data_IF_692108643999
#
_entry.id   IF_692108643999
#
_cell.length_a   1.000
_cell.length_b   1.000
_cell.length_c   1.000
_cell.angle_alpha   90.00
_cell.angle_beta   90.00
_cell.angle_gamma   90.00
#
_symmetry.space_group_name_H-M   'P 1'
#
loop_
_entity.id
_entity.type
_entity.pdbx_description
1 polymer ?
#
# COMPACT_ATOMS: atom_id res chain seq x y z
N UNK A 1 -9.93 -38.73 -46.27
CA UNK A 1 -10.07 -38.87 -45.58
C UNK A 1 -9.37 -37.80 -44.83
N UNK A 2 -7.99 -37.41 -44.49
CA UNK A 2 -6.61 -36.92 -43.91
C UNK A 2 -7.47 -35.23 -43.34
N UNK A 3 -7.51 -34.71 -44.60
CA UNK A 3 -8.61 -33.52 -44.73
C UNK A 3 -9.70 -32.63 -44.05
N UNK A 4 -10.60 -33.74 -43.94
CA UNK A 4 -11.18 -33.76 -43.03
C UNK A 4 -11.12 -33.80 -41.11
N UNK A 5 -10.14 -35.49 -41.13
CA UNK A 5 -9.51 -35.05 -39.59
C UNK A 5 -8.68 -34.46 -39.59
N UNK A 6 -7.94 -33.45 -40.25
CA UNK A 6 -7.28 -32.21 -39.92
C UNK A 6 -7.92 -30.74 -39.67
N UNK A 7 -8.80 -30.79 -39.70
CA UNK A 7 -9.69 -29.97 -39.97
C UNK A 7 -10.42 -30.05 -38.51
N UNK A 8 -11.39 -31.54 -38.12
CA UNK A 8 -11.82 -31.61 -37.37
C UNK A 8 -10.37 -31.06 -35.60
N UNK A 9 -9.84 -32.03 -36.14
CA UNK A 9 -8.65 -31.70 -34.90
C UNK A 9 -8.40 -30.71 -34.82
N UNK A 10 -8.17 -29.60 -35.67
CA UNK A 10 -7.75 -28.14 -35.25
C UNK A 10 -8.53 -27.22 -35.21
N UNK A 11 -10.08 -27.64 -35.12
CA UNK A 11 -11.45 -27.06 -34.72
C UNK A 11 -11.22 -27.17 -33.21
N UNK A 12 -11.46 -28.76 -33.49
CA UNK A 12 -11.29 -29.14 -31.80
C UNK A 12 -9.59 -28.18 -30.52
N UNK A 13 -9.04 -28.32 -31.26
CA UNK A 13 -7.68 -27.81 -30.54
C UNK A 13 -7.67 -26.42 -30.27
N UNK A 14 -8.40 -25.42 -31.60
CA UNK A 14 -9.28 -24.31 -31.31
C UNK A 14 -10.39 -23.78 -30.54
N UNK A 15 -11.23 -24.72 -29.91
CA UNK A 15 -12.17 -24.63 -29.15
C UNK A 15 -11.63 -24.84 -27.89
N UNK A 16 -11.03 -25.74 -27.57
CA UNK A 16 -9.91 -25.75 -26.18
C UNK A 16 -9.56 -24.77 -25.84
N UNK A 17 -8.63 -24.38 -26.84
CA UNK A 17 -7.51 -22.81 -26.65
C UNK A 17 -8.87 -21.87 -26.45
N UNK A 18 -9.60 -21.79 -26.78
CA UNK A 18 -10.75 -20.84 -26.96
C UNK A 18 -11.61 -20.52 -25.24
N UNK A 19 -11.87 -21.86 -25.14
CA UNK A 19 -12.25 -22.16 -23.61
C UNK A 19 -11.28 -21.84 -22.97
N UNK A 20 -10.32 -22.03 -22.36
CA UNK A 20 -9.38 -21.58 -21.51
C UNK A 20 -8.80 -20.10 -21.70
N UNK A 21 -8.86 -19.28 -23.06
CA UNK A 21 -8.37 -18.11 -22.94
C UNK A 21 -9.82 -17.14 -22.67
N UNK A 22 -10.72 -17.23 -23.51
CA UNK A 22 -11.64 -16.77 -22.80
C UNK A 22 -12.28 -15.87 -21.89
N UNK A 23 -12.44 -16.90 -20.92
CA UNK A 23 -12.43 -16.48 -19.54
C UNK A 23 -11.17 -15.73 -18.57
N UNK A 24 -10.38 -16.40 -19.25
CA UNK A 24 -8.88 -15.84 -18.51
C UNK A 24 -9.03 -14.28 -18.80
N UNK A 25 -9.17 -13.98 -20.68
CA UNK A 25 -9.66 -12.49 -20.87
C UNK A 25 -10.46 -11.28 -20.21
N UNK A 26 -11.35 -12.33 -20.47
CA UNK A 26 -12.92 -11.67 -19.70
C UNK A 26 -13.21 -11.05 -18.11
N UNK A 27 -11.93 -11.95 -17.12
CA UNK A 27 -11.66 -11.75 -15.86
C UNK A 27 -10.63 -11.14 -15.63
N UNK A 28 -9.63 -10.78 -16.73
CA UNK A 28 -8.14 -10.64 -16.87
C UNK A 28 -7.51 -10.41 -15.15
N UNK A 29 -7.23 -11.62 -15.22
CA UNK A 29 -6.56 -11.54 -13.32
C UNK A 29 -5.39 -11.07 -13.20
N UNK A 30 -4.32 -10.62 -14.55
CA UNK A 30 -2.79 -10.07 -14.51
C UNK A 30 -3.12 -8.83 -15.06
N UNK A 31 -4.24 -7.90 -15.50
CA UNK A 31 -4.51 -6.73 -15.51
C UNK A 31 -3.94 -6.14 -16.86
N UNK A 32 -3.58 -7.69 -18.04
CA UNK A 32 -3.10 -7.17 -19.42
C UNK A 32 -4.25 -6.34 -20.34
N UNK A 33 -5.33 -6.63 -20.11
CA UNK A 33 -6.26 -5.57 -20.53
C UNK A 33 -7.22 -4.75 -20.02
N UNK A 34 -8.71 -5.00 -19.20
CA UNK A 34 -8.57 -3.72 -18.61
C UNK A 34 -9.74 -4.29 -17.71
N UNK A 35 -8.50 -5.20 -17.13
CA UNK A 35 -9.18 -5.76 -15.84
C UNK A 35 -10.76 -7.27 -15.76
N UNK A 36 -11.21 -7.53 -14.55
CA UNK A 36 -12.68 -7.93 -15.10
C UNK A 36 -13.68 -6.79 -14.85
N UNK A 37 -14.25 -7.41 -16.34
CA UNK A 37 -14.92 -6.63 -17.09
C UNK A 37 -16.90 -6.88 -17.22
N UNK A 38 -16.39 -8.03 -16.29
CA UNK A 38 -18.08 -9.16 -15.76
C UNK A 38 -18.56 -8.17 -14.51
N UNK A 39 -17.58 -7.85 -13.80
CA UNK A 39 -18.15 -7.75 -11.96
C UNK A 39 -16.99 -6.42 -11.48
N UNK A 40 -16.16 -6.18 -12.34
CA UNK A 40 -15.57 -4.75 -12.14
C UNK A 40 -14.54 -4.83 -10.79
N UNK A 41 -14.50 -5.74 -10.27
CA UNK A 41 -13.80 -6.47 -8.98
C UNK A 41 -12.53 -6.99 -9.18
N UNK A 42 -11.13 -6.72 -8.72
CA UNK A 42 -10.47 -7.70 -8.79
C UNK A 42 -9.63 -7.89 -7.59
N UNK A 43 -9.57 -8.92 -6.73
CA UNK A 43 -8.95 -9.44 -5.76
C UNK A 43 -7.30 -8.75 -6.04
N UNK A 44 -6.41 -8.19 -5.03
CA UNK A 44 -5.18 -8.06 -5.01
C UNK A 44 -3.93 -9.22 -5.15
N UNK A 45 -4.08 -10.98 -5.63
CA UNK A 45 -3.44 -11.54 -5.37
C UNK A 45 -2.06 -11.30 -6.10
N UNK A 46 -1.82 -10.51 -7.16
CA UNK A 46 -0.26 -10.37 -7.51
C UNK A 46 0.56 -8.51 -7.48
N UNK A 47 -0.26 -8.22 -6.93
CA UNK A 47 -0.12 -6.39 -7.01
C UNK A 47 0.96 -6.09 -8.17
N UNK A 48 2.11 -6.92 -7.61
CA UNK A 48 3.60 -6.00 -8.34
C UNK A 48 3.37 -6.39 -9.67
N UNK A 49 2.90 -7.41 -10.46
CA UNK A 49 3.18 -7.82 -11.51
C UNK A 49 1.91 -7.33 -12.14
N UNK A 50 0.26 -6.81 -11.45
CA UNK A 50 -0.68 -6.39 -12.40
C UNK A 50 -0.41 -4.84 -12.74
N UNK A 51 0.63 -4.67 -11.68
CA UNK A 51 0.31 -2.91 -11.60
C UNK A 51 1.52 -2.88 -12.89
N UNK A 52 2.60 -3.59 -12.78
CA UNK A 52 3.50 -3.72 -13.85
C UNK A 52 2.90 -3.43 -15.31
N UNK A 53 1.57 -4.70 -15.31
CA UNK A 53 1.46 -4.72 -16.67
C UNK A 53 0.67 -3.74 -16.99
N UNK A 54 -0.36 -2.96 -15.92
CA UNK A 54 -1.17 -1.51 -16.15
C UNK A 54 -0.40 -0.55 -16.81
N UNK A 55 1.01 -0.29 -16.04
CA UNK A 55 1.75 0.79 -16.21
C UNK A 55 2.28 0.93 -17.43
N UNK A 56 2.97 -0.89 -18.12
CA UNK A 56 3.49 -0.82 -19.18
C UNK A 56 2.59 -0.45 -20.52
N UNK A 57 1.17 -0.21 -20.25
CA UNK A 57 0.22 -0.06 -21.19
C UNK A 57 0.41 1.33 -21.61
N UNK A 58 0.46 2.35 -20.95
CA UNK A 58 0.61 3.76 -21.64
C UNK A 58 1.63 4.18 -20.48
N UNK A 59 2.77 4.47 -20.22
CA UNK A 59 4.31 4.54 -19.49
C UNK A 59 4.29 6.29 -19.41
N UNK A 60 4.30 6.63 -20.47
CA UNK A 60 4.40 8.09 -21.03
C UNK A 60 3.02 8.88 -20.61
N UNK A 61 1.94 8.67 -20.25
CA UNK A 61 0.75 9.29 -19.73
C UNK A 61 1.02 9.56 -18.34
N UNK A 62 1.93 9.31 -17.54
CA UNK A 62 2.08 9.47 -15.82
C UNK A 62 3.54 10.28 -15.91
N UNK A 63 3.19 11.98 -14.93
CA UNK A 63 3.92 12.62 -14.69
C UNK A 63 3.96 12.37 -13.76
N UNK A 64 3.37 11.67 -12.43
CA UNK A 64 3.72 11.61 -11.03
C UNK A 64 3.29 9.92 -10.64
N UNK A 65 4.67 10.03 -9.72
CA UNK A 65 4.27 8.61 -9.18
C UNK A 65 3.75 8.73 -7.64
N UNK A 66 3.40 7.67 -7.19
CA UNK A 66 2.93 7.43 -5.66
C UNK A 66 3.46 5.79 -5.39
N UNK A 67 4.56 5.94 -4.46
CA UNK A 67 4.80 4.82 -3.54
C UNK A 67 4.66 4.60 -2.17
N UNK A 68 4.75 3.22 -2.11
CA UNK A 68 4.54 2.87 -0.58
C UNK A 68 4.38 1.35 -0.45
N UNK A 69 3.65 1.31 0.67
CA UNK A 69 3.07 -0.22 1.14
C UNK A 69 1.60 -0.33 0.80
N UNK A 70 0.64 -1.86 1.15
CA UNK A 70 -0.36 -1.40 1.53
C UNK A 70 -1.65 -0.84 1.69
N UNK A 71 -1.04 0.02 2.85
CA UNK A 71 -1.79 1.52 3.39
C UNK A 71 -1.52 2.47 2.58
N UNK A 72 -0.53 2.75 1.67
CA UNK A 72 -0.88 3.68 0.77
C UNK A 72 -1.56 3.54 -0.82
N UNK A 73 -2.34 2.25 -0.49
CA UNK A 73 -3.04 1.88 -2.14
C UNK A 73 -4.38 2.25 -2.27
N UNK A 74 -4.62 2.82 -0.95
CA UNK A 74 -6.00 3.57 -0.92
C UNK A 74 -5.85 5.40 -1.42
N UNK A 75 -4.95 5.24 -1.60
CA UNK A 75 -4.29 7.00 -2.24
C UNK A 75 -4.33 6.87 -4.05
N UNK A 76 -6.04 6.91 -4.18
CA UNK A 76 -6.54 7.37 -5.73
C UNK A 76 -5.36 8.14 -6.38
N UNK A 77 -5.18 8.00 -7.82
CA UNK A 77 -4.45 8.78 -7.86
C UNK A 77 -5.63 10.00 -8.68
N UNK A 78 -6.55 9.98 -8.62
CA UNK A 78 -7.36 10.82 -8.93
C UNK A 78 -7.89 12.24 -7.50
N UNK A 79 -7.14 11.41 -6.31
CA UNK A 79 -6.89 12.71 -5.43
C UNK A 79 -5.72 13.84 -5.32
N UNK A 80 -4.93 13.48 -6.12
CA UNK A 80 -3.62 14.16 -6.65
C UNK A 80 -4.13 15.21 -7.90
N UNK A 81 -4.37 16.86 -7.36
CA UNK A 81 -4.66 16.79 -8.42
C UNK A 81 -3.72 17.78 -9.09
N UNK A 82 -3.99 18.09 -10.38
CA UNK A 82 -2.80 18.46 -11.13
C UNK A 82 -1.72 17.90 -11.80
N UNK A 83 -1.79 16.35 -11.66
CA UNK A 83 -1.02 15.46 -12.02
C UNK A 83 -1.45 14.17 -13.00
N UNK A 84 -0.88 13.71 -13.56
CA UNK A 84 -1.32 12.11 -13.86
C UNK A 84 -0.54 10.95 -13.17
N UNK A 85 -1.38 10.65 -12.04
CA UNK A 85 -0.38 9.78 -11.33
C UNK A 85 -0.40 8.74 -11.32
N UNK A 86 0.43 7.46 -11.43
CA UNK A 86 0.41 6.08 -11.14
C UNK A 86 0.57 5.60 -9.60
N UNK A 87 -0.09 4.46 -9.08
CA UNK A 87 -0.22 4.21 -7.45
C UNK A 87 0.86 3.13 -7.80
N UNK A 88 2.10 3.19 -7.62
CA UNK A 88 2.74 1.26 -7.59
C UNK A 88 3.16 1.20 -6.48
N UNK A 89 1.73 1.48 -5.02
CA UNK A 89 2.18 1.18 -3.47
C UNK A 89 1.56 -0.51 -3.83
N UNK A 90 2.35 -1.03 -3.67
CA UNK A 90 1.93 -2.77 -2.93
C UNK A 90 2.13 -3.46 -1.79
N UNK A 91 1.24 -4.47 -1.36
CA UNK A 91 1.71 -4.93 -0.25
C UNK A 91 3.51 -5.15 0.00
N UNK A 92 3.26 -5.05 1.71
CA UNK A 92 4.59 -4.55 2.14
C UNK A 92 5.74 -5.89 2.32
N UNK A 93 6.55 -5.61 2.39
CA UNK A 93 7.79 -6.88 3.48
C UNK A 93 8.87 -5.79 4.21
N UNK A 94 9.20 -6.50 4.54
CA UNK A 94 10.54 -6.08 5.65
C UNK A 94 11.22 -5.67 4.90
N UNK A 95 12.02 -4.34 4.52
CA UNK A 95 13.13 -4.00 3.86
C UNK A 95 12.82 -3.60 2.33
N UNK A 96 11.02 -3.45 2.35
CA UNK A 96 10.64 -2.85 1.01
C UNK A 96 11.41 -1.38 0.71
N UNK A 97 11.89 -0.55 1.30
CA UNK A 97 12.41 0.36 0.29
C UNK A 97 13.55 0.43 -0.19
N UNK A 98 14.21 -0.82 -0.37
CA UNK A 98 14.99 -1.20 -1.41
C UNK A 98 13.83 -1.61 -2.92
N UNK A 99 13.33 -2.53 -2.67
CA UNK A 99 12.23 -2.35 -4.03
C UNK A 99 11.64 -1.00 -4.33
N UNK A 100 11.10 0.29 -3.19
CA UNK A 100 10.25 1.09 -3.86
C UNK A 100 11.71 1.96 -5.01
N UNK A 101 12.51 1.88 -4.44
CA UNK A 101 13.91 2.53 -5.75
C UNK A 101 13.84 1.81 -6.62
N UNK A 102 13.66 1.04 -6.78
CA UNK A 102 13.98 0.06 -8.72
C UNK A 102 12.72 0.11 -9.05
N UNK A 103 10.72 0.61 -8.76
CA UNK A 103 10.21 0.92 -8.89
C UNK A 103 10.61 2.39 -9.45
N UNK A 104 10.45 3.32 -8.70
CA UNK A 104 11.11 4.84 -9.27
C UNK A 104 12.06 5.02 -10.04
N UNK A 105 13.02 4.41 -10.10
CA UNK A 105 14.42 4.39 -11.31
C UNK A 105 13.42 3.65 -12.44
N UNK A 106 13.35 2.79 -12.76
CA UNK A 106 12.49 1.96 -13.67
C UNK A 106 10.73 3.19 -14.17
N UNK A 107 10.47 3.47 -13.41
CA UNK A 107 9.55 4.73 -13.50
C UNK A 107 10.00 5.76 -14.58
N UNK A 108 10.91 6.19 -13.75
CA UNK A 108 11.57 7.59 -14.47
C UNK A 108 12.35 7.41 -16.00
N UNK A 109 12.92 5.76 -15.96
CA UNK A 109 12.88 5.19 -17.27
C UNK A 109 12.13 5.04 -18.48
N UNK A 110 10.89 5.02 -17.80
CA UNK A 110 9.82 4.50 -18.96
C UNK A 110 8.98 5.82 -19.26
N UNK A 111 8.15 6.48 -18.24
CA UNK A 111 7.43 7.12 -18.21
C UNK A 111 7.44 8.56 -18.64
N UNK A 112 6.77 9.49 -19.35
CA UNK A 112 7.11 10.88 -19.42
C UNK A 112 8.04 11.33 -18.04
N UNK A 113 8.28 12.97 -18.64
CA UNK A 113 8.76 13.74 -17.22
C UNK A 113 8.33 13.78 -16.03
N UNK A 114 8.75 12.79 -14.93
CA UNK A 114 8.72 13.12 -13.70
C UNK A 114 8.33 14.65 -13.25
N UNK A 115 6.89 15.22 -12.91
CA UNK A 115 6.65 16.16 -12.06
C UNK A 115 6.92 16.05 -10.64
N UNK A 116 6.06 14.87 -9.91
CA UNK A 116 5.81 14.73 -8.86
C UNK A 116 6.22 13.29 -8.37
N UNK A 117 6.65 13.56 -7.19
CA UNK A 117 7.12 12.00 -6.24
C UNK A 117 6.28 12.08 -5.37
N UNK A 118 5.61 11.21 -5.00
CA UNK A 118 4.61 10.92 -4.01
C UNK A 118 5.11 9.67 -3.02
N UNK A 119 5.88 9.52 -1.00
CA UNK A 119 5.98 8.46 -1.26
C UNK A 119 5.73 8.18 0.61
N UNK A 120 5.07 7.00 0.75
CA UNK A 120 4.42 6.68 2.21
C UNK A 120 5.76 6.04 2.62
N UNK A 121 6.23 6.47 3.82
CA UNK A 121 7.56 5.93 4.61
C UNK A 121 6.78 5.81 6.07
N UNK A 122 6.92 4.21 6.52
CA UNK A 122 6.48 3.48 7.08
C UNK A 122 7.35 2.84 8.07
N UNK A 123 6.95 2.39 9.61
CA UNK A 123 7.98 2.06 10.39
C UNK A 123 8.69 0.73 10.31
N UNK A 124 7.68 -0.32 9.37
CA UNK A 124 8.56 -1.33 9.08
C UNK A 124 9.47 -1.22 7.62
N UNK A 125 9.63 0.08 7.19
CA UNK A 125 10.98 0.22 6.21
C UNK A 125 11.88 0.13 6.98
N UNK A 126 12.21 0.74 8.39
CA UNK A 126 13.26 0.69 8.98
C UNK A 126 13.65 -0.62 9.89
N UNK A 127 12.74 -1.19 10.09
CA UNK A 127 12.76 -2.90 10.75
C UNK A 127 13.52 -3.86 9.31
N UNK A 128 14.79 -4.41 10.23
CA UNK A 128 15.66 -5.10 9.41
C UNK A 128 16.46 -5.01 8.20
N UNK A 129 17.40 -5.59 7.54
CA UNK A 129 18.04 -4.91 6.98
C UNK A 129 17.41 -5.16 4.97
N UNK A 130 17.58 -4.02 4.39
CA UNK A 130 17.09 -3.75 3.55
C UNK A 130 17.38 -4.53 2.19
N UNK A 131 16.47 -4.95 1.67
CA UNK A 131 16.24 -5.74 0.18
C UNK A 131 17.24 -5.53 -0.85
N UNK A 132 18.58 -6.27 -0.81
CA UNK A 132 19.60 -6.13 -2.12
C UNK A 132 18.93 -7.10 -3.31
N UNK A 133 18.43 -7.88 -2.80
CA UNK A 133 18.07 -8.66 -4.07
C UNK A 133 17.16 -7.79 -5.33
N UNK A 134 17.06 -8.05 -6.40
CA UNK A 134 16.36 -6.96 -7.77
C UNK A 134 15.70 -8.24 -7.60
N UNK A 135 14.23 -7.46 -7.41
CA UNK A 135 12.96 -8.63 -7.43
C UNK A 135 12.17 -8.68 -8.25
N UNK A 136 11.99 -9.97 -8.44
CA UNK A 136 11.61 -10.41 -9.76
C UNK A 136 10.88 -9.62 -10.97
N UNK A 137 10.15 -9.11 -9.87
CA UNK A 137 9.30 -7.95 -11.22
C UNK A 137 10.06 -6.92 -12.00
N UNK A 138 11.71 -6.80 -11.38
CA UNK A 138 11.85 -5.86 -12.13
C UNK A 138 12.30 -6.41 -13.31
N UNK A 139 12.40 -7.87 -13.14
CA UNK A 139 12.93 -8.53 -14.66
C UNK A 139 11.47 -8.37 -15.30
N UNK A 140 10.45 -8.26 -14.90
CA UNK A 140 9.80 -8.43 -15.64
C UNK A 140 9.54 -7.21 -16.36
N UNK A 141 10.28 -5.75 -15.69
CA UNK A 141 10.09 -4.44 -16.16
C UNK A 141 10.90 -4.66 -17.30
N UNK A 142 11.82 -4.90 -17.38
CA UNK A 142 12.82 -5.39 -18.14
C UNK A 142 12.36 -6.34 -19.68
N UNK A 143 12.04 -7.09 -19.63
CA UNK A 143 11.76 -8.36 -20.28
C UNK A 143 9.81 -8.28 -19.73
N UNK A 144 9.18 -7.88 -20.03
CA UNK A 144 7.94 -8.61 -19.83
C UNK A 144 7.39 -9.37 -20.56
N UNK A 145 6.78 -10.88 -19.69
CA UNK A 145 6.35 -12.04 -20.89
C UNK A 145 5.27 -11.20 -21.55
N UNK A 146 4.98 -12.08 -23.01
CA UNK A 146 4.21 -11.59 -23.74
C UNK A 146 2.61 -12.48 -22.89
N UNK A 147 1.27 -11.73 -23.33
CA UNK A 147 0.20 -11.47 -22.39
C UNK A 147 -0.39 -13.12 -23.44
N UNK A 148 -0.07 -13.06 -24.19
CA UNK A 148 -0.49 -14.96 -24.47
C UNK A 148 0.19 -16.00 -23.63
N UNK A 149 1.63 -15.62 -23.28
CA UNK A 149 2.01 -17.08 -22.42
C UNK A 149 1.86 -17.17 -21.12
N UNK A 150 0.77 -15.64 -20.57
CA UNK A 150 0.25 -15.92 -19.40
C UNK A 150 -1.23 -16.30 -19.22
N UNK A 151 -1.92 -16.12 -20.70
CA UNK A 151 -3.51 -16.16 -20.52
C UNK A 151 -3.74 -17.46 -20.74
N UNK A 152 -2.86 -18.42 -21.48
CA UNK A 152 -2.40 -20.17 -21.70
C UNK A 152 -2.15 -20.82 -21.05
N UNK A 153 -2.31 -20.35 -19.31
CA UNK A 153 -1.54 -20.92 -18.51
C UNK A 153 -2.20 -21.30 -17.72
N UNK A 154 -2.04 -22.98 -16.84
CA UNK A 154 -2.69 -23.22 -15.74
C UNK A 154 -2.46 -22.25 -14.70
N UNK A 155 -1.96 -21.23 -14.30
CA UNK A 155 -2.02 -20.36 -13.61
C UNK A 155 -2.93 -19.18 -13.22
N UNK A 156 -3.80 -19.03 -14.79
CA UNK A 156 -4.43 -18.15 -15.52
C UNK A 156 -5.69 -18.55 -15.12
N UNK A 157 -5.74 -20.28 -15.20
CA UNK A 157 -6.72 -20.80 -14.79
C UNK A 157 -7.36 -20.25 -13.12
N UNK A 158 -6.42 -20.92 -12.65
CA UNK A 158 -6.78 -20.65 -11.20
C UNK A 158 -7.10 -19.39 -10.53
N UNK A 159 -5.98 -18.43 -10.83
CA UNK A 159 -6.59 -16.99 -10.98
C UNK A 159 -7.58 -16.35 -11.35
N UNK A 160 -8.16 -16.42 -12.85
CA UNK A 160 -9.28 -16.70 -13.31
C UNK A 160 -10.69 -16.98 -12.38
N UNK A 161 -10.24 -18.53 -11.98
CA UNK A 161 -11.45 -18.95 -10.97
C UNK A 161 -11.35 -18.02 -9.66
N UNK A 162 -10.13 -17.88 -9.02
CA UNK A 162 -10.20 -17.03 -7.91
C UNK A 162 -11.19 -15.37 -7.63
N UNK A 163 -10.77 -15.06 -9.21
CA UNK A 163 -11.40 -14.02 -9.53
C UNK A 163 -13.13 -13.95 -9.31
N UNK A 164 -13.32 -14.92 -10.56
CA UNK A 164 -14.72 -15.43 -10.89
C UNK A 164 -15.67 -15.77 -9.46
N UNK A 165 -15.49 -16.95 -8.55
CA UNK A 165 -15.60 -17.46 -7.32
C UNK A 165 -15.78 -16.31 -6.13
N UNK A 166 -16.77 -15.62 -6.19
CA UNK A 166 -17.23 -14.63 -5.41
C UNK A 166 -17.06 -15.05 -3.78
N UNK A 167 -17.23 -16.30 -3.71
CA UNK A 167 -16.54 -17.06 -2.07
C UNK A 167 -15.24 -17.21 -1.99
N UNK A 168 -14.33 -17.34 -2.90
CA UNK A 168 -12.90 -17.31 -2.56
C UNK A 168 -12.39 -16.14 -1.90
N UNK A 169 -11.38 -16.60 -0.70
CA UNK A 169 -10.74 -15.53 0.02
C UNK A 169 -10.38 -14.64 -0.19
N UNK A 170 -10.05 -14.69 -1.42
CA UNK A 170 -9.44 -13.30 -2.65
C UNK A 170 -10.22 -12.58 -2.60
N UNK A 171 -11.59 -12.82 -3.15
CA UNK A 171 -12.62 -11.79 -3.65
C UNK A 171 -13.31 -11.74 -1.79
N UNK A 172 -13.01 -12.20 -0.68
CA UNK A 172 -13.96 -11.66 0.39
C UNK A 172 -12.40 -11.38 1.24
N UNK A 173 -11.99 -10.82 0.72
CA UNK A 173 -10.67 -10.07 0.97
C UNK A 173 -10.97 -8.70 1.86
N UNK A 174 -10.92 -7.49 2.27
CA UNK A 174 -11.04 -6.36 2.72
C UNK A 174 -10.64 -5.27 2.01
N UNK A 175 -9.83 -5.62 1.22
CA UNK A 175 -9.18 -4.68 0.17
C UNK A 175 -9.10 -5.45 -1.07
N UNK A 176 -9.89 -4.94 -2.06
CA UNK A 176 -10.42 -5.18 -3.65
C UNK A 176 -9.57 -4.10 -4.44
N UNK A 177 -9.34 -4.25 -5.74
CA UNK A 177 -9.02 -2.83 -7.00
C UNK A 177 -10.51 -3.18 -7.79
N UNK A 178 -11.13 -1.60 -7.54
CA UNK A 178 -12.26 -1.48 -9.00
C UNK A 178 -11.78 -1.12 -10.12
N UNK A 179 -12.30 -1.18 -11.24
CA UNK A 179 -11.89 -1.07 -12.70
C UNK A 179 -10.73 -0.09 -12.81
N UNK A 180 -10.69 1.40 -12.27
CA UNK A 180 -9.58 2.18 -12.50
C UNK A 180 -8.26 1.83 -11.74
N UNK A 181 -7.99 0.42 -11.40
CA UNK A 181 -7.00 0.21 -10.24
C UNK A 181 -6.97 0.82 -9.05
N UNK A 182 -7.92 1.01 -8.20
CA UNK A 182 -7.94 1.53 -7.25
C UNK A 182 -7.94 0.93 -6.24
N UNK A 183 -7.53 0.59 -4.94
CA UNK A 183 -7.66 -0.13 -3.91
C UNK A 183 -9.09 0.79 -3.21
N UNK A 184 -9.72 -0.42 -2.68
CA UNK A 184 -11.13 -0.03 -1.94
C UNK A 184 -11.60 -1.18 -0.98
N UNK A 185 -12.77 -0.67 -0.21
CA UNK A 185 -12.78 -1.68 1.13
C UNK A 185 -13.84 -2.27 0.41
N UNK A 186 -13.91 -3.16 0.74
CA UNK A 186 -14.81 -4.52 0.03
C UNK A 186 -15.82 -4.70 1.30
N UNK A 187 -16.88 -3.52 1.12
CA UNK A 187 -18.52 -3.39 2.17
C UNK A 187 -18.65 -4.54 2.87
N UNK A 188 -19.38 -5.36 2.33
CA UNK A 188 -19.21 -6.72 2.66
C UNK A 188 -18.18 -7.57 3.83
N UNK A 189 -17.87 -6.78 4.21
CA UNK A 189 -16.17 -7.50 5.50
C UNK A 189 -15.85 -6.29 6.03
N UNK A 190 -16.30 -5.25 6.46
CA UNK A 190 -15.84 -4.28 7.36
C UNK A 190 -15.91 -5.52 8.59
N UNK A 191 -14.66 -5.82 9.35
CA UNK A 191 -14.39 -6.39 10.02
C UNK A 191 -15.55 -5.29 11.68
N UNK A 192 -16.73 -6.35 12.11
CA UNK A 192 -16.98 -5.05 13.11
C UNK A 192 -15.69 -4.82 14.01
N UNK A 193 -16.25 -3.21 14.96
CA UNK A 193 -15.37 -2.46 15.61
C UNK A 193 -14.66 -3.92 16.52
N UNK A 194 -15.34 -4.55 17.13
CA UNK A 194 -14.81 -5.58 18.07
C UNK A 194 -14.28 -6.66 17.09
N UNK A 195 -14.37 -7.15 16.28
CA UNK A 195 -13.20 -8.11 15.31
C UNK A 195 -11.77 -6.94 15.09
N UNK A 196 -12.03 -5.80 14.52
CA UNK A 196 -10.91 -5.02 14.80
C UNK A 196 -10.12 -4.84 15.44
N UNK A 197 -10.97 -4.56 16.43
CA UNK A 197 -10.39 -4.33 18.01
C UNK A 197 -9.87 -5.74 18.38
N UNK A 198 -10.19 -6.61 18.53
CA UNK A 198 -9.80 -7.83 18.74
C UNK A 198 -8.74 -8.42 17.73
N UNK A 199 -8.09 -7.87 16.90
CA UNK A 199 -7.21 -8.24 16.17
C UNK A 199 -6.34 -7.52 16.47
N UNK A 200 -6.45 -6.18 16.63
CA UNK A 200 -5.14 -5.08 17.10
C UNK A 200 -4.94 -5.81 18.52
N UNK A 201 -5.92 -6.27 19.37
CA UNK A 201 -5.38 -6.75 20.74
C UNK A 201 -4.85 -8.33 20.41
N UNK A 202 -4.97 -9.35 19.73
CA UNK A 202 -4.59 -10.21 19.77
C UNK A 202 -3.42 -10.28 18.70
N UNK A 203 -2.74 -8.97 18.53
CA UNK A 203 -1.51 -8.52 17.93
C UNK A 203 -1.07 -7.56 19.23
N UNK A 204 -1.70 -7.13 20.31
CA UNK A 204 -1.12 -6.87 21.56
C UNK A 204 -1.28 -7.55 22.60
N UNK A 205 -1.17 -8.80 22.50
CA UNK A 205 -0.98 -10.07 23.15
C UNK A 205 -1.80 -9.56 24.86
N UNK A 206 -3.39 -9.45 24.17
CA UNK A 206 -4.34 -9.04 25.21
C UNK A 206 -4.11 -8.12 26.35
N UNK A 207 -3.83 -6.46 25.70
CA UNK A 207 -3.19 -5.73 26.15
C UNK A 207 -2.80 -5.80 27.59
N UNK A 208 -2.24 -6.75 27.38
CA UNK A 208 -0.87 -6.96 29.12
C UNK A 208 0.17 -6.41 28.80
N UNK A 209 0.68 -5.36 29.65
CA UNK A 209 1.89 -4.70 29.17
C UNK A 209 2.65 -5.20 29.34
N UNK A 210 3.13 -6.53 29.17
CA UNK A 210 4.34 -6.96 29.72
C UNK A 210 4.91 -8.43 28.47
N UNK A 211 4.52 -7.96 27.43
CA UNK A 211 5.24 -9.17 26.52
C UNK A 211 5.42 -8.06 25.39
N UNK A 212 6.77 -8.07 24.96
CA UNK A 212 7.05 -7.39 23.80
C UNK A 212 6.60 -8.27 22.39
N UNK A 213 5.52 -7.15 21.57
CA UNK A 213 4.93 -7.66 20.78
C UNK A 213 6.41 -7.38 19.28
N UNK A 214 5.57 -8.67 18.66
CA UNK A 214 7.30 -8.50 17.18
C UNK A 214 7.11 -7.70 16.36
N UNK A 215 7.70 -6.64 17.01
CA UNK A 215 8.04 -5.17 16.70
C UNK A 215 9.42 -5.92 16.31
N UNK A 216 9.43 -6.41 15.30
CA UNK A 216 11.47 -6.85 15.32
C UNK A 216 12.31 -5.79 15.63
N UNK A 217 13.51 -6.08 16.29
CA UNK A 217 14.51 -5.43 16.44
C UNK A 217 14.55 -3.78 16.05
N UNK A 218 15.32 -3.20 16.69
CA UNK A 218 15.63 -1.57 16.98
C UNK A 218 15.56 -1.27 15.26
N UNK A 219 14.40 -0.01 15.02
CA UNK A 219 14.58 0.85 14.04
C UNK A 219 16.24 1.35 13.59
N UNK A 220 16.71 0.70 12.39
CA UNK A 220 17.52 1.14 11.58
C UNK A 220 17.41 2.29 10.36
N UNK A 221 18.74 2.95 10.92
CA UNK A 221 19.03 4.45 10.08
C UNK A 221 19.21 4.06 8.35
N UNK A 222 19.97 2.38 8.35
CA UNK A 222 20.48 2.22 7.14
C UNK A 222 19.31 1.92 5.75
N UNK A 223 18.38 2.06 5.94
CA UNK A 223 17.32 2.04 4.88
C UNK A 223 17.18 3.56 4.52
N UNK A 224 17.52 4.53 5.20
CA UNK A 224 17.00 6.08 4.85
C UNK A 224 17.96 6.22 3.46
N UNK A 225 19.41 5.94 3.24
CA UNK A 225 19.90 5.78 1.91
C UNK A 225 19.26 5.51 0.79
N UNK A 226 18.64 4.62 1.00
CA UNK A 226 17.43 4.06 -0.18
C UNK A 226 16.35 5.10 -0.62
N UNK A 227 15.56 5.76 0.43
CA UNK A 227 15.12 6.63 -0.24
C UNK A 227 15.96 8.16 -0.33
N UNK A 228 17.29 8.37 -0.08
CA UNK A 228 18.02 8.84 -0.73
C UNK A 228 18.37 8.90 -2.19
N UNK A 229 18.55 7.52 -2.58
CA UNK A 229 19.17 6.78 -4.21
C UNK A 229 17.57 7.05 -4.55
N UNK A 230 16.06 6.93 -4.23
CA UNK A 230 15.06 7.34 -5.17
C UNK A 230 14.87 8.58 -5.77
N UNK A 231 14.93 9.28 -4.76
CA UNK A 231 14.73 11.38 -4.62
C UNK A 231 15.83 11.46 -5.62
N UNK A 232 16.96 10.89 -5.57
CA UNK A 232 18.07 11.31 -6.63
C UNK A 232 17.87 10.91 -7.96
N UNK A 233 17.01 9.82 -8.20
CA UNK A 233 16.56 9.85 -9.61
C UNK A 233 15.84 10.28 -10.04
N UNK A 234 14.78 11.14 -9.58
CA UNK A 234 13.82 12.87 -9.79
C UNK A 234 14.13 13.67 -9.13
N UNK A 235 15.59 14.57 -10.11
CA UNK A 235 16.31 15.75 -9.95
C UNK A 235 15.50 16.86 -9.93
N UNK A 236 14.32 16.94 -11.25
CA UNK A 236 13.61 17.56 -11.49
C UNK A 236 11.70 17.71 -11.01
N UNK A 237 11.36 16.21 -10.10
CA UNK A 237 10.35 16.59 -9.69
C UNK A 237 10.29 16.89 -8.17
N UNK A 238 8.91 17.57 -8.02
CA UNK A 238 8.65 17.66 -6.60
C UNK A 238 8.61 16.42 -5.56
N UNK A 239 9.14 16.21 -4.58
CA UNK A 239 9.07 15.49 -3.57
C UNK A 239 8.34 15.43 -2.37
N UNK A 240 6.93 14.42 -2.25
CA UNK A 240 6.64 14.36 -0.85
C UNK A 240 6.53 13.18 -0.52
N UNK A 241 7.52 13.59 1.02
CA UNK A 241 6.68 12.48 1.69
C UNK A 241 5.88 12.30 3.02
N UNK A 242 5.15 11.07 3.15
CA UNK A 242 4.39 11.49 4.13
C UNK A 242 4.42 10.19 5.08
N UNK A 243 4.52 10.19 5.95
CA UNK A 243 3.62 9.13 7.01
C UNK A 243 2.30 8.61 6.82
N UNK A 244 1.93 7.50 6.51
CA UNK A 244 0.69 6.54 6.24
C UNK A 244 -0.20 7.04 7.55
N UNK A 245 -1.78 7.40 7.85
CA UNK A 245 -2.22 6.93 8.97
C UNK A 245 -2.07 5.59 9.84
N UNK A 246 -1.96 5.25 10.63
CA UNK A 246 -2.20 4.17 11.56
C UNK A 246 -3.13 4.57 13.29
N UNK A 247 -3.42 3.68 13.20
CA UNK A 247 -4.69 3.83 14.56
C UNK A 247 -3.18 4.01 15.89
N UNK A 248 -4.34 5.14 16.30
CA UNK A 248 -3.42 5.23 17.78
C UNK A 248 -2.97 4.40 18.76
N UNK A 249 -3.51 3.31 18.89
CA UNK A 249 -3.11 1.96 19.34
C UNK A 249 -1.64 1.63 18.67
N UNK A 250 -2.03 1.64 17.64
CA UNK A 250 -0.33 1.21 17.10
C UNK A 250 0.80 1.59 17.53
N UNK A 251 0.80 3.23 17.58
CA UNK A 251 1.84 4.38 17.59
C UNK A 251 1.82 4.03 19.21
N UNK A 252 0.69 3.95 19.77
CA UNK A 252 0.86 3.87 21.30
C UNK A 252 1.74 2.45 21.57
N UNK A 253 1.62 1.34 20.87
CA UNK A 253 2.81 0.55 21.05
C UNK A 253 4.07 0.21 20.76
N UNK A 254 4.24 1.29 19.62
CA UNK A 254 5.72 1.46 20.11
C UNK A 254 6.20 2.45 20.79
N UNK A 255 5.73 3.31 21.07
CA UNK A 255 5.73 4.05 22.39
C UNK A 255 6.09 3.03 23.92
N UNK A 256 4.92 2.30 24.27
CA UNK A 256 5.03 1.20 25.18
C UNK A 256 6.54 0.26 25.38
N UNK A 257 6.86 -0.41 23.82
CA UNK A 257 8.03 -1.41 23.27
C UNK A 257 9.55 -0.10 23.64
N UNK A 258 9.53 1.13 23.95
CA UNK A 258 10.14 2.18 24.23
C UNK A 258 11.12 2.19 22.90
N UNK A 259 10.34 1.95 21.73
CA UNK A 259 11.00 2.39 20.36
C UNK A 259 10.43 3.24 19.74
N UNK A 260 9.85 4.30 20.45
CA UNK A 260 9.43 5.29 19.83
C UNK A 260 10.22 6.22 19.36
N UNK A 261 11.34 6.43 20.15
CA UNK A 261 12.47 7.47 19.74
C UNK A 261 12.95 7.40 18.85
N UNK A 262 13.64 5.80 18.42
CA UNK A 262 14.60 5.36 17.02
C UNK A 262 13.71 5.43 16.08
N UNK A 263 12.02 5.49 16.19
CA UNK A 263 11.20 5.60 14.78
C UNK A 263 10.80 6.70 14.43
N UNK A 264 10.54 7.91 15.40
CA UNK A 264 10.53 8.80 15.42
C UNK A 264 11.94 10.03 14.89
N UNK A 265 13.17 9.66 15.19
CA UNK A 265 14.48 10.03 14.55
C UNK A 265 14.54 9.69 12.84
N UNK A 266 14.14 8.36 12.71
CA UNK A 266 14.47 7.85 11.40
C UNK A 266 13.52 8.61 10.81
N UNK A 267 12.38 8.67 10.83
CA UNK A 267 10.82 9.21 10.23
C UNK A 267 11.60 11.22 9.79
N UNK A 268 12.26 11.58 10.98
CA UNK A 268 12.71 13.05 10.60
C UNK A 268 13.92 12.84 9.91
N UNK A 269 14.73 12.11 9.93
CA UNK A 269 16.22 11.91 8.99
C UNK A 269 15.43 11.79 7.40
N UNK A 270 14.51 11.14 7.59
CA UNK A 270 14.33 11.04 5.97
C UNK A 270 13.15 11.69 5.57
N UNK A 271 12.68 12.65 6.89
CA UNK A 271 11.66 14.15 5.98
C UNK A 271 12.69 14.98 5.29
N UNK A 272 13.88 15.21 6.25
CA UNK A 272 14.57 16.02 5.54
C UNK A 272 15.26 15.75 3.91
N UNK A 273 14.84 14.62 3.53
CA UNK A 273 15.18 14.19 1.86
C UNK A 273 14.47 14.57 0.75
N UNK A 274 13.12 14.91 1.49
CA UNK A 274 11.98 15.47 1.09
C UNK A 274 11.84 17.22 0.49
N UNK A 275 10.79 17.37 -0.24
CA UNK A 275 10.67 18.89 -0.37
C UNK A 275 9.73 19.47 0.98
N UNK A 276 8.61 18.32 0.56
CA UNK A 276 7.45 18.44 1.87
C UNK A 276 7.20 16.97 2.34
N UNK A 277 6.89 16.86 3.82
CA UNK A 277 6.70 16.03 4.51
C UNK A 277 5.90 16.13 5.34
N UNK A 278 4.35 15.17 5.83
CA UNK A 278 3.72 15.10 6.71
C UNK A 278 3.55 13.80 6.98
N UNK A 279 3.29 13.83 8.88
CA UNK A 279 3.03 12.60 9.13
C UNK A 279 1.68 13.01 10.01
N UNK A 280 0.97 11.62 9.33
CA UNK A 280 -0.63 11.66 9.55
C UNK A 280 -0.67 10.18 10.48
N UNK A 281 0.52 9.70 11.25
CA UNK A 281 -0.13 8.77 12.04
C UNK A 281 0.00 9.28 13.60
N UNK A 282 -0.16 10.50 13.51
CA UNK A 282 -0.37 11.08 15.01
C UNK A 282 -1.89 11.17 15.99
N UNK A 283 -2.04 11.06 17.11
CA UNK A 283 -2.90 11.00 17.30
C UNK A 283 -3.83 11.95 17.25
N UNK A 284 -5.06 11.89 16.60
CA UNK A 284 -5.99 12.99 15.71
C UNK A 284 -7.59 12.44 15.57
N UNK A 285 -8.38 13.05 15.02
CA UNK A 285 -10.02 12.17 14.61
C UNK A 285 -9.84 11.31 13.82
N UNK A 286 -8.97 11.30 13.09
CA UNK A 286 -8.16 10.05 11.92
C UNK A 286 -7.94 8.58 12.79
N UNK A 287 -7.13 8.82 13.41
CA UNK A 287 -5.87 7.69 13.83
C UNK A 287 -7.08 7.12 14.83
N UNK A 288 -7.88 7.99 15.38
CA UNK A 288 -8.79 7.23 16.95
C UNK A 288 -9.81 7.13 16.07
N UNK A 289 -10.58 7.37 15.15
CA UNK A 289 -11.66 6.52 14.50
C UNK A 289 -11.16 4.95 14.37
N UNK A 290 -11.51 3.94 15.00
CA UNK A 290 -11.47 2.94 14.46
C UNK A 290 -12.54 2.51 13.18
N UNK A 291 -13.73 3.37 12.75
CA UNK A 291 -14.56 2.77 12.06
C UNK A 291 -13.86 3.39 10.14
N UNK A 292 -12.88 4.03 10.65
CA UNK A 292 -11.85 4.74 9.12
C UNK A 292 -10.92 3.36 8.27
N UNK A 293 -10.83 2.22 9.48
CA UNK A 293 -9.76 1.35 9.56
C UNK A 293 -9.97 -0.14 9.57
N UNK A 294 -9.76 -1.26 8.72
CA UNK A 294 -10.33 -2.47 8.66
C UNK A 294 -9.66 -3.42 9.95
N UNK A 295 -8.19 -2.91 10.22
CA UNK A 295 -7.37 -3.44 11.05
C UNK A 295 -6.31 -2.41 11.78
N UNK A 296 -6.71 -1.14 12.16
CA UNK A 296 -5.80 0.06 12.42
C UNK A 296 -4.26 0.35 11.54
N UNK A 297 -4.39 -0.53 10.17
CA UNK A 297 -3.32 0.07 9.75
C UNK A 297 -3.71 0.53 8.43
N UNK A 298 -5.08 -0.04 8.12
CA UNK A 298 -5.53 0.66 6.87
C UNK A 298 -6.73 1.51 6.39
N UNK A 299 -6.39 2.35 6.18
CA UNK A 299 -7.79 3.45 6.60
C UNK A 299 -8.83 3.50 5.01
N UNK A 300 -9.85 4.02 5.12
CA UNK A 300 -10.90 4.15 3.83
C UNK A 300 -10.25 4.86 3.22
N UNK A 301 -10.95 4.76 1.54
CA UNK A 301 -10.55 5.73 0.66
C UNK A 301 -11.07 6.98 0.90
N UNK A 302 -12.05 7.37 1.83
CA UNK A 302 -12.04 8.51 2.30
C UNK A 302 -11.90 9.18 2.77
N UNK A 303 -10.74 9.00 4.05
CA UNK A 303 -9.80 8.81 4.77
C UNK A 303 -8.42 9.35 3.54
N UNK A 304 -7.59 8.70 2.52
CA UNK A 304 -6.54 9.32 1.81
C UNK A 304 -7.67 9.91 0.65
N UNK A 305 -8.80 10.31 0.30
CA UNK A 305 -9.04 11.52 -0.40
C UNK A 305 -9.02 12.59 0.36
N UNK A 306 -8.84 12.63 1.85
CA UNK A 306 -8.64 14.02 2.69
C UNK A 306 -7.27 14.31 2.35
N UNK A 307 -6.39 13.04 3.00
CA UNK A 307 -4.85 12.84 2.76
C UNK A 307 -3.96 13.88 1.14
N UNK A 308 -5.05 13.18 0.17
CA UNK A 308 -4.70 13.82 -0.83
C UNK A 308 -4.79 15.19 -1.46
N UNK A 309 -5.84 15.88 -0.92
CA UNK A 309 -6.49 16.75 -1.25
C UNK A 309 -4.50 18.30 0.13
N UNK A 310 -4.39 17.24 1.16
CA UNK A 310 -3.27 17.88 2.20
C UNK A 310 -2.45 18.10 1.32
N UNK A 311 -2.01 16.84 0.73
CA UNK A 311 -0.73 16.37 0.16
C UNK A 311 -0.43 17.71 -1.06
N UNK A 312 -1.62 17.97 -1.73
CA UNK A 312 -1.22 18.65 -2.95
C UNK A 312 -1.05 20.36 -2.50
N UNK A 313 -2.76 20.62 -1.40
CA UNK A 313 -3.09 22.07 -1.32
C UNK A 313 -2.41 22.35 -0.03
N UNK A 314 -2.05 21.53 0.52
CA UNK A 314 -1.07 22.12 2.30
C UNK A 314 -2.61 22.58 3.00
N UNK A 315 -3.78 22.73 2.41
CA UNK A 315 -4.62 23.26 3.21
C UNK A 315 -5.36 21.90 4.46
N UNK A 316 -5.91 22.84 5.38
CA UNK A 316 -6.53 21.20 6.57
C UNK A 316 -5.59 20.70 7.38
N UNK A 317 -4.28 20.84 6.98
CA UNK A 317 -3.16 19.83 7.52
C UNK A 317 -3.01 19.98 8.79
N UNK A 318 -2.90 21.61 9.72
CA UNK A 318 -3.17 21.29 11.03
C UNK A 318 -3.74 20.56 11.83
N UNK A 319 -4.90 19.98 11.26
CA UNK A 319 -5.86 19.06 12.05
C UNK A 319 -5.66 17.63 12.34
N UNK A 320 -5.21 17.72 11.24
CA UNK A 320 -4.86 15.82 10.88
C UNK A 320 -3.65 15.06 10.65
N UNK A 321 -2.68 16.37 10.31
CA UNK A 321 -1.60 16.15 9.72
C UNK A 321 -0.13 16.92 10.78
N UNK A 322 1.36 16.88 10.59
CA UNK A 322 2.86 17.52 11.10
C UNK A 322 3.08 17.42 9.91
N UNK A 323 3.41 19.09 9.51
CA UNK A 323 4.34 19.29 8.30
C UNK A 323 5.58 19.17 9.61
N UNK A 324 6.81 18.04 9.14
CA UNK A 324 7.83 17.70 10.30
C UNK A 324 8.65 19.07 9.52
N UNK A 325 8.68 19.29 8.16
CA UNK A 325 9.82 20.16 8.09
C UNK A 325 9.41 21.98 8.28
N UNK A 326 8.13 22.13 9.09
CA UNK A 326 7.84 22.97 9.78
C UNK A 326 8.40 23.17 11.46
N UNK A 327 9.15 22.24 11.61
CA UNK A 327 9.48 22.11 13.16
C UNK A 327 11.09 21.33 13.28
N UNK A 328 11.56 21.54 14.62
CA UNK A 328 12.77 20.62 15.03
C UNK A 328 12.69 19.50 15.82
N UNK A 329 13.34 18.56 15.44
CA UNK A 329 13.44 17.27 16.04
C UNK A 329 12.34 17.22 17.40
N UNK A 330 13.43 17.96 18.19
CA UNK A 330 12.62 17.83 19.69
C UNK A 330 11.13 18.28 19.93
N UNK A 331 10.32 19.29 18.89
CA UNK A 331 9.32 19.85 19.19
C UNK A 331 8.13 18.26 18.39
N UNK A 332 9.24 18.57 17.37
CA UNK A 332 7.80 16.97 16.86
C UNK A 332 8.09 16.09 17.76
N UNK A 333 8.94 15.74 18.28
CA UNK A 333 8.85 14.11 19.33
C UNK A 333 8.17 15.19 20.78
N UNK A 334 8.42 15.90 21.00
CA UNK A 334 7.48 16.17 22.68
C UNK A 334 6.15 16.30 21.73
N UNK A 335 5.96 16.64 20.66
CA UNK A 335 4.11 17.16 20.13
C UNK A 335 3.53 15.32 20.47
N UNK A 336 4.39 14.71 19.64
CA UNK A 336 3.90 13.02 19.84
C UNK A 336 3.69 12.88 21.24
N UNK A 337 4.87 12.78 21.82
CA UNK A 337 5.13 12.76 23.52
C UNK A 337 3.51 12.71 24.13
N UNK A 338 3.16 14.24 23.97
CA UNK A 338 2.24 14.97 24.45
C UNK A 338 0.93 14.58 24.32
N UNK A 339 0.37 14.34 22.71
CA UNK A 339 -0.47 13.57 22.46
C UNK A 339 -0.74 12.15 22.89
N UNK A 340 0.06 11.45 23.24
CA UNK A 340 0.48 9.83 23.77
C UNK A 340 0.17 9.83 25.01
N UNK A 341 0.54 10.65 26.12
CA UNK A 341 0.42 10.95 27.61
C UNK A 341 -0.57 11.41 28.27
N UNK A 342 -1.58 12.17 26.59
CA UNK A 342 -2.37 12.45 27.52
C UNK A 342 -3.24 11.27 28.30
N UNK A 343 -3.82 12.65 29.74
CA UNK A 343 -4.49 11.16 30.31
C UNK A 343 -5.76 10.57 29.82
N UNK A 344 -6.92 11.81 28.71
CA UNK A 344 -7.70 11.47 28.10
C UNK A 344 -7.28 10.39 27.51
N UNK A 345 -6.37 10.35 26.38
CA UNK A 345 -6.22 8.83 25.50
C UNK A 345 -6.11 7.58 26.72
N UNK A 346 -4.74 7.48 27.40
CA UNK A 346 -4.84 6.54 28.50
C UNK A 346 -5.90 5.91 28.75
N UNK A 347 -6.56 6.76 29.17
CA UNK A 347 -8.32 6.39 30.08
C UNK A 347 -8.65 5.87 28.91
N UNK A 348 -8.87 6.29 27.69
CA UNK A 348 -10.14 5.43 26.60
C UNK A 348 -8.93 4.38 26.09
N UNK A 349 -7.61 4.06 25.63
CA UNK A 349 -7.37 3.08 26.07
C UNK A 349 -7.56 1.85 27.01
N UNK A 350 -7.38 2.11 27.87
CA UNK A 350 -8.01 1.40 29.36
C UNK A 350 -9.18 0.88 28.85
N UNK A 351 -10.42 1.72 28.65
CA UNK A 351 -11.59 1.28 28.15
C UNK A 351 -11.46 0.59 27.20
N UNK A 352 -11.09 0.38 26.12
CA UNK A 352 -11.06 -0.14 24.87
C UNK A 352 -10.19 -1.44 25.55
N UNK A 353 -8.75 -1.54 26.34
CA UNK A 353 -8.29 -2.90 26.82
C UNK A 353 -9.58 -4.19 27.56
N UNK A 354 -9.94 -3.79 28.66
CA UNK A 354 -11.55 -3.69 29.19
C UNK A 354 -12.36 -4.83 28.66
N UNK A 355 -12.66 -3.47 27.86
CA UNK A 355 -13.77 -4.23 26.71
C UNK A 355 -13.43 -5.30 25.65
N UNK A 356 -12.29 -5.11 25.64
CA UNK A 356 -11.55 -6.65 24.58
C UNK A 356 -11.12 -7.89 25.32
N UNK A 357 -11.17 -7.89 26.61
CA UNK A 357 -10.91 -9.04 27.81
C UNK A 357 -12.19 -9.43 28.45
N UNK A 358 -12.74 -8.45 28.02
CA UNK A 358 -14.48 -9.35 28.92
C UNK A 358 -14.71 -8.64 30.42
N UNK A 359 -13.90 -7.72 30.72
CA UNK A 359 -14.42 -6.89 32.33
C UNK A 359 -15.07 -5.85 32.38
#
# INVERSE_FOLDING_TARGET
>A
MYKKYLIASSFLAAMLLGAVTIPNILYDPWWYFNGNILDQVNPYFNERETKINLFLKSPQKYDCLILGSSRVTFLAARYINGYSCFNMAVSASVGQVGELYYFGRYFNKYSSVPKLLIVGVEEFNFQGPPSTNIPEFVRQLKKPPPWYSRYISLEAIEFTHKVANKNSKSRKSPRVYNQNFEAVFNTNKRLSIDKQVKVIAENIEGCNYLKPIRLGKNFSPDNIKYYKKLIAEFPSARTIGFVPPISVDRLFEIYLLGTLEGYLNNIYETAELFDVFFDFSLPSTITNDGDLTYDGSHFSSATYEKIGKILTKKAGAEVLAVDIKSMGYEQYKQLILMRLESQEFISEYHKRCERIIGI
#
